data_IF_460756749235
#
_entry.id   IF_460756749235
#
_cell.length_a   1.000
_cell.length_b   1.000
_cell.length_c   1.000
_cell.angle_alpha   90.00
_cell.angle_beta   90.00
_cell.angle_gamma   90.00
#
_symmetry.space_group_name_H-M   'P 1'
#
loop_
_entity.id
_entity.type
_entity.pdbx_description
1 polymer ?
#
# COMPACT_ATOMS: atom_id res chain seq x y z
N UNK A 1 27.49 -7.80 36.67
CA UNK A 1 26.58 -6.82 36.03
C UNK A 1 26.32 -7.65 34.82
N UNK A 2 24.85 -8.29 35.13
CA UNK A 2 24.63 -9.26 34.54
C UNK A 2 23.48 -8.26 33.25
N UNK A 3 24.02 -7.63 31.91
CA UNK A 3 23.02 -7.00 31.39
C UNK A 3 22.20 -7.85 30.42
N UNK A 4 21.19 -8.40 31.06
CA UNK A 4 20.03 -9.14 30.41
C UNK A 4 19.43 -7.97 29.47
N UNK A 5 20.36 -8.98 27.90
CA UNK A 5 19.52 -8.73 26.44
C UNK A 5 18.54 -9.30 27.07
N UNK A 6 17.46 -9.02 27.51
CA UNK A 6 15.68 -9.68 27.75
C UNK A 6 15.68 -9.22 25.95
N UNK A 7 15.85 -10.19 24.97
CA UNK A 7 15.14 -10.48 23.46
C UNK A 7 13.93 -10.06 23.63
N UNK A 8 13.47 -8.60 23.53
CA UNK A 8 11.77 -8.42 23.54
C UNK A 8 11.09 -8.91 22.24
N UNK A 9 11.02 -10.13 22.62
CA UNK A 9 9.89 -10.70 21.22
C UNK A 9 9.50 -10.18 21.03
N UNK A 10 9.86 -9.53 19.85
CA UNK A 10 8.23 -8.36 19.49
C UNK A 10 7.34 -8.95 18.96
N UNK A 11 6.12 -8.58 19.25
CA UNK A 11 4.80 -9.69 19.26
C UNK A 11 5.04 -9.04 17.61
N UNK A 12 4.89 -10.33 16.91
CA UNK A 12 4.18 -10.37 15.47
C UNK A 12 2.95 -9.61 15.08
N UNK A 13 3.33 -8.43 14.11
CA UNK A 13 2.65 -7.38 13.74
C UNK A 13 0.96 -7.70 14.18
N UNK A 14 0.86 -8.94 13.28
CA UNK A 14 -0.88 -9.65 13.16
C UNK A 14 -1.06 -9.97 14.60
N UNK A 15 -0.53 -9.96 16.00
CA UNK A 15 -1.07 -10.51 16.94
C UNK A 15 -1.85 -8.58 17.45
N UNK A 16 -1.24 -8.14 17.05
CA UNK A 16 -1.60 -6.83 17.63
C UNK A 16 -3.24 -6.17 16.83
N UNK A 17 -4.24 -6.09 17.59
CA UNK A 17 -5.50 -5.74 16.44
C UNK A 17 -5.70 -4.31 16.47
N UNK A 18 -4.96 -2.86 16.81
CA UNK A 18 -4.77 -1.95 16.62
C UNK A 18 -4.15 -1.81 14.99
N UNK A 19 -3.34 -2.83 14.59
CA UNK A 19 -2.84 -3.08 13.18
C UNK A 19 -4.05 -2.82 12.32
N UNK A 20 -4.98 -3.63 12.70
CA UNK A 20 -6.21 -3.83 11.49
C UNK A 20 -7.58 -2.61 11.66
N UNK A 21 -7.34 -1.75 12.87
CA UNK A 21 -8.17 -0.51 12.63
C UNK A 21 -7.46 0.27 11.48
N UNK A 22 -8.66 0.87 11.30
CA UNK A 22 -9.04 1.37 10.15
C UNK A 22 -8.01 1.14 8.70
N UNK A 23 -8.23 0.16 7.86
CA UNK A 23 -7.53 -0.39 6.81
C UNK A 23 -7.08 0.81 6.04
N UNK A 24 -6.15 0.81 4.93
CA UNK A 24 -6.21 2.00 4.18
C UNK A 24 -6.70 1.26 2.76
N UNK A 25 -7.24 2.11 2.49
CA UNK A 25 -8.21 1.47 1.27
C UNK A 25 -8.32 2.15 0.09
N UNK A 26 -7.94 2.41 -1.10
CA UNK A 26 -7.88 3.02 -2.65
C UNK A 26 -8.05 2.22 -3.79
N UNK A 27 -8.29 3.02 -4.85
CA UNK A 27 -8.21 2.21 -6.01
C UNK A 27 -7.24 2.45 -6.77
N UNK A 28 -6.43 1.41 -7.69
CA UNK A 28 -5.59 1.61 -8.49
C UNK A 28 -5.97 1.12 -9.92
N UNK A 29 -5.26 2.11 -10.81
CA UNK A 29 -5.47 1.30 -12.45
C UNK A 29 -4.95 0.14 -12.68
N UNK A 30 -5.10 -1.22 -13.68
CA UNK A 30 -4.48 -2.23 -13.63
C UNK A 30 -3.04 -2.04 -14.36
N UNK A 31 -2.76 -1.19 -15.08
CA UNK A 31 -1.28 -1.29 -15.26
C UNK A 31 -0.55 -0.56 -14.36
N UNK A 32 -0.96 0.36 -13.29
CA UNK A 32 -0.13 0.50 -11.94
C UNK A 32 -0.20 -0.57 -11.37
N UNK A 33 -1.16 -1.59 -11.04
CA UNK A 33 -1.39 -2.80 -10.37
C UNK A 33 -0.01 -3.57 -10.89
N UNK A 34 -0.21 -3.84 -11.66
CA UNK A 34 0.67 -4.71 -12.71
C UNK A 34 2.29 -4.33 -12.77
N UNK A 35 2.66 -3.27 -12.64
CA UNK A 35 4.10 -2.42 -12.22
C UNK A 35 4.17 -2.62 -11.08
N UNK A 36 3.23 -2.20 -10.08
CA UNK A 36 3.70 -2.52 -8.38
C UNK A 36 3.85 -4.35 -8.10
N UNK A 37 2.60 -4.67 -8.34
CA UNK A 37 2.71 -6.53 -7.52
C UNK A 37 3.35 -7.22 -8.51
N UNK A 38 3.59 -6.99 -10.19
CA UNK A 38 4.17 -8.13 -11.01
C UNK A 38 2.71 -8.53 -11.65
N UNK A 39 3.63 -8.90 -12.81
CA UNK A 39 2.04 -10.06 -13.53
C UNK A 39 1.67 -11.09 -12.76
N UNK A 40 0.51 -11.48 -12.42
CA UNK A 40 -0.22 -12.18 -11.46
C UNK A 40 0.71 -11.99 -9.95
N UNK A 41 0.30 -10.61 -9.61
CA UNK A 41 0.97 -10.89 -7.76
C UNK A 41 2.21 -11.71 -8.04
N UNK A 42 3.13 -11.62 -8.31
CA UNK A 42 4.63 -12.10 -8.45
C UNK A 42 5.26 -11.97 -7.41
N UNK A 43 5.32 -10.16 -7.28
CA UNK A 43 6.16 -9.40 -6.22
C UNK A 43 4.97 -9.16 -4.61
N UNK A 44 3.97 -9.97 -4.76
CA UNK A 44 3.16 -9.25 -3.62
C UNK A 44 3.18 -9.85 -2.22
N UNK A 45 3.60 -11.03 -2.44
CA UNK A 45 4.30 -11.77 -0.73
C UNK A 45 5.07 -10.91 -0.58
N UNK A 46 6.38 -10.68 -1.60
CA UNK A 46 7.46 -10.18 -1.04
C UNK A 46 7.01 -8.59 -0.78
N UNK A 47 6.10 -7.99 -1.05
CA UNK A 47 5.96 -6.89 -0.87
C UNK A 47 5.33 -6.60 1.18
N UNK A 48 4.52 -7.72 0.97
CA UNK A 48 3.73 -8.10 2.41
C UNK A 48 4.57 -8.19 3.26
N UNK A 49 5.82 -9.33 2.98
CA UNK A 49 6.93 -9.94 3.92
C UNK A 49 7.95 -8.45 4.30
N UNK A 50 8.27 -7.82 3.35
CA UNK A 50 8.81 -6.81 3.51
C UNK A 50 8.46 -5.65 4.71
N UNK A 51 7.47 -5.28 4.20
CA UNK A 51 6.65 -3.92 4.62
C UNK A 51 5.80 -4.74 6.16
N UNK A 52 5.76 -5.84 6.16
CA UNK A 52 5.15 -6.22 7.53
C UNK A 52 3.49 -5.63 7.42
N UNK A 53 2.82 -5.69 6.28
CA UNK A 53 2.11 -5.34 6.10
C UNK A 53 0.49 -7.20 5.02
N UNK A 54 -0.45 -7.20 5.06
CA UNK A 54 -1.23 -7.69 4.47
C UNK A 54 -1.99 -6.64 3.63
N UNK A 55 -1.67 -7.07 2.35
CA UNK A 55 -2.78 -6.68 1.01
C UNK A 55 -3.01 -7.60 -0.03
N UNK A 56 -4.89 -6.76 0.53
CA UNK A 56 -5.87 -7.55 -0.32
C UNK A 56 -5.99 -6.77 -2.15
N UNK A 57 -5.74 -7.68 -3.01
CA UNK A 57 -6.31 -6.98 -3.90
C UNK A 57 -7.43 -7.44 -4.93
N UNK A 58 -8.80 -6.92 -5.15
CA UNK A 58 -9.99 -6.62 -5.56
C UNK A 58 -9.44 -6.58 -7.16
N UNK A 59 -9.30 -7.05 -7.88
CA UNK A 59 -9.16 -6.81 -9.44
C UNK A 59 -11.03 -6.80 -9.98
N UNK A 60 -10.58 -5.47 -11.01
CA UNK A 60 -11.95 -5.27 -11.40
C UNK A 60 -13.13 -4.66 -10.71
N UNK A 61 -12.51 -4.09 -9.38
CA UNK A 61 -13.63 -3.80 -8.04
C UNK A 61 -14.97 -2.65 -9.20
N UNK A 62 -14.25 -2.06 -9.90
CA UNK A 62 -15.11 -0.64 -10.69
C UNK A 62 -15.20 -1.14 -11.93
N UNK A 63 -16.24 -0.89 -12.30
CA UNK A 63 -16.78 -0.51 -13.76
C UNK A 63 -15.70 -0.02 -14.81
N UNK A 64 -14.81 0.48 -14.46
CA UNK A 64 -13.52 1.11 -15.04
C UNK A 64 -12.20 0.19 -15.12
N UNK A 65 -12.80 -1.31 -14.35
CA UNK A 65 -11.49 -2.10 -14.97
C UNK A 65 -10.12 -1.71 -13.38
N UNK A 66 -10.53 -0.53 -12.11
CA UNK A 66 -9.72 -0.20 -11.22
C UNK A 66 -9.69 -1.43 -10.68
N UNK A 67 -8.44 -1.95 -9.44
CA UNK A 67 -8.18 -2.63 -8.55
C UNK A 67 -8.62 -2.27 -7.16
N UNK A 68 -9.30 -2.22 -6.42
CA UNK A 68 -9.34 -1.56 -4.84
C UNK A 68 -8.13 -2.87 -4.53
N UNK A 69 -7.50 -1.30 -3.71
CA UNK A 69 -6.14 -2.33 -2.83
C UNK A 69 -6.44 -1.72 -1.24
N UNK A 70 -6.51 -3.05 -0.70
CA UNK A 70 -7.09 -2.28 0.86
C UNK A 70 -5.34 -3.12 1.80
N UNK A 71 -4.84 -2.66 2.44
CA UNK A 71 -3.75 -2.71 2.75
C UNK A 71 -3.84 -2.29 4.44
N UNK A 72 -3.90 -3.50 5.60
CA UNK A 72 -3.78 -3.62 6.69
C UNK A 72 -2.35 -3.85 7.71
N UNK A 73 -1.99 -3.05 8.77
CA UNK A 73 -0.82 -3.42 8.90
C UNK A 73 -0.04 -2.09 10.37
N UNK A 74 0.78 -2.14 10.68
CA UNK A 74 1.47 -1.41 11.08
C UNK A 74 0.95 0.25 10.42
N UNK A 75 0.47 1.75 11.19
CA UNK A 75 0.22 2.93 10.46
C UNK A 75 1.63 3.35 9.86
N UNK A 76 2.84 3.44 10.27
CA UNK A 76 4.16 4.07 9.58
C UNK A 76 4.35 3.09 8.48
N UNK A 77 4.03 1.61 8.48
CA UNK A 77 4.33 0.83 6.98
C UNK A 77 3.11 0.78 6.35
N UNK A 78 2.01 1.11 6.08
CA UNK A 78 1.10 1.71 5.20
C UNK A 78 1.41 2.90 5.06
N UNK A 79 1.95 3.93 5.48
CA UNK A 79 2.59 5.41 4.89
C UNK A 79 3.40 5.06 4.40
N UNK A 80 4.25 4.36 4.45
CA UNK A 80 5.69 3.86 3.76
C UNK A 80 5.07 3.39 2.00
N UNK A 81 4.23 2.20 2.31
CA UNK A 81 3.54 1.87 0.96
C UNK A 81 2.80 2.97 0.64
N UNK A 82 1.61 3.68 0.79
CA UNK A 82 1.04 4.54 0.32
C UNK A 82 2.26 5.33 -0.46
N UNK A 83 3.25 6.08 0.36
CA UNK A 83 4.45 6.85 -0.69
C UNK A 83 5.01 6.14 -1.96
N UNK A 84 5.38 4.53 -1.68
CA UNK A 84 5.90 3.87 -2.84
C UNK A 84 4.93 3.59 -3.99
N UNK A 85 3.55 3.56 -3.79
CA UNK A 85 2.40 3.82 -4.60
C UNK A 85 2.65 4.57 -5.92
N UNK A 86 2.58 5.81 -4.77
CA UNK A 86 2.60 7.08 -5.27
C UNK A 86 3.79 7.14 -6.14
N UNK A 87 4.93 7.02 -5.84
CA UNK A 87 6.16 7.04 -6.13
C UNK A 87 6.19 6.35 -7.56
N UNK A 88 6.09 5.43 -7.60
CA UNK A 88 5.90 4.49 -8.69
C UNK A 88 5.06 4.89 -9.96
N UNK A 89 3.53 4.87 -8.80
CA UNK A 89 2.78 5.37 -9.76
C UNK A 89 2.82 6.64 -10.72
N UNK A 90 3.73 7.94 -10.27
CA UNK A 90 4.51 8.48 -10.79
C UNK A 90 4.89 8.24 -12.09
N UNK A 91 5.75 7.22 -11.95
CA UNK A 91 6.99 7.13 -13.09
C UNK A 91 6.62 6.47 -14.00
N UNK A 92 5.01 6.67 -14.39
CA UNK A 92 4.91 6.04 -15.48
C UNK A 92 5.09 6.74 -16.68
N UNK A 93 6.08 6.24 -17.60
CA UNK A 93 6.95 7.18 -18.53
C UNK A 93 5.84 7.83 -19.55
N UNK A 94 4.11 7.13 -19.51
CA UNK A 94 3.22 8.26 -20.36
C UNK A 94 2.84 9.26 -19.58
N UNK A 95 3.33 9.40 -18.08
CA UNK A 95 2.58 10.69 -17.42
C UNK A 95 3.93 11.93 -17.57
N UNK A 96 5.61 11.51 -17.61
CA UNK A 96 6.15 12.51 -18.24
C UNK A 96 6.16 13.17 -19.58
N UNK A 97 5.32 12.55 -20.57
CA UNK A 97 4.97 13.21 -21.51
C UNK A 97 3.82 14.30 -21.66
N UNK A 98 3.15 14.40 -20.69
CA UNK A 98 1.75 15.41 -20.50
C UNK A 98 2.47 16.09 -19.07
N UNK A 99 2.80 17.13 -19.01
CA UNK A 99 3.39 17.57 -17.58
C UNK A 99 2.03 18.18 -16.96
N UNK A 100 1.24 17.25 -16.17
CA UNK A 100 0.58 16.92 -15.28
C UNK A 100 0.89 16.12 -14.28
N UNK A 101 1.27 16.78 -12.81
CA UNK A 101 1.13 16.07 -11.72
C UNK A 101 -0.42 15.88 -11.40
N UNK A 102 -0.19 15.07 -11.17
CA UNK A 102 -1.53 13.81 -10.44
C UNK A 102 -2.14 14.80 -9.32
N UNK A 103 -2.97 15.71 -8.98
CA UNK A 103 -3.98 16.17 -8.57
C UNK A 103 -4.72 15.05 -8.01
N UNK A 104 -4.29 14.15 -6.81
CA UNK A 104 -5.32 13.63 -5.61
C UNK A 104 -5.83 14.67 -5.20
N UNK A 105 -7.17 14.59 -5.66
CA UNK A 105 -8.54 15.46 -5.35
C UNK A 105 -8.66 14.84 -3.79
N UNK A 106 -8.25 15.32 -3.22
CA UNK A 106 -8.83 15.86 -1.45
C UNK A 106 -9.74 16.45 -1.65
N UNK A 107 -11.00 15.58 -1.88
CA UNK A 107 -12.25 16.32 -1.61
C UNK A 107 -12.69 16.65 -0.03
N UNK A 108 -12.41 17.59 0.66
CA UNK A 108 -13.50 17.98 1.81
C UNK A 108 -13.66 19.43 1.62
N UNK A 109 -15.00 19.94 0.93
CA UNK A 109 -15.93 19.48 1.98
C UNK A 109 -16.18 21.14 2.09
N UNK A 110 -17.37 21.83 1.38
CA UNK A 110 -18.27 23.28 2.05
C UNK A 110 -18.19 22.96 2.99
N UNK A 111 -18.47 24.31 4.17
CA UNK A 111 -19.41 25.59 4.64
C UNK A 111 -18.40 26.15 5.48
#
# INVERSE_FOLDING_TARGET
MDMGTGTVTEKPWWTLPENFDAPMVFHMEADQEELIFGHSDTYLRCIEMNSRTLIQLESWFTATGQTRVTVVGPHRARQWLLHMFCCVGSRDPYRHARGRYPRLNCGGGGA
#
